data_IF_811300537107
#
_entry.id   IF_811300537107
#
_cell.length_a   1.000
_cell.length_b   1.000
_cell.length_c   1.000
_cell.angle_alpha   90.00
_cell.angle_beta   90.00
_cell.angle_gamma   90.00
#
_symmetry.space_group_name_H-M   'P 1'
#
loop_
_entity.id
_entity.type
_entity.pdbx_description
1 polymer ?
#
# COMPACT_ATOMS: atom_id res chain seq x y z
N UNK A 1 -9.73 19.50 -31.60
CA UNK A 1 -9.10 18.93 -30.47
C UNK A 1 -8.84 17.97 -30.42
N UNK A 2 -7.90 17.51 -29.88
CA UNK A 2 -6.84 16.03 -29.61
C UNK A 2 -7.35 15.84 -28.38
N UNK A 3 -7.90 14.53 -28.33
CA UNK A 3 -8.57 13.72 -27.42
C UNK A 3 -7.60 13.96 -26.09
N UNK A 4 -8.29 13.92 -25.08
CA UNK A 4 -7.85 14.06 -23.75
C UNK A 4 -6.99 12.80 -23.41
N UNK A 5 -6.07 12.67 -22.76
CA UNK A 5 -4.80 11.23 -22.71
C UNK A 5 -6.40 10.46 -22.03
N UNK A 6 -6.93 10.99 -20.77
CA UNK A 6 -7.70 9.87 -19.57
C UNK A 6 -9.32 9.57 -20.58
N UNK A 7 -9.42 10.17 -21.63
CA UNK A 7 -10.49 9.23 -22.68
C UNK A 7 -9.87 7.95 -23.04
N UNK A 8 -8.48 8.40 -24.06
CA UNK A 8 -7.96 6.62 -24.26
C UNK A 8 -7.54 5.87 -23.12
N UNK A 9 -7.28 6.56 -21.90
CA UNK A 9 -6.76 5.54 -20.69
C UNK A 9 -7.60 5.22 -20.16
N UNK A 10 -8.86 5.61 -20.33
CA UNK A 10 -10.50 5.07 -19.70
C UNK A 10 -10.98 3.70 -20.77
N UNK A 11 -10.76 4.22 -22.09
CA UNK A 11 -11.12 2.88 -23.31
C UNK A 11 -10.40 1.89 -23.18
N UNK A 12 -8.76 2.06 -22.79
CA UNK A 12 -7.68 0.98 -23.02
C UNK A 12 -7.59 0.32 -21.32
N UNK A 13 -8.06 0.95 -20.49
CA UNK A 13 -7.63 0.16 -18.88
C UNK A 13 -8.63 -0.30 -18.37
N UNK A 14 -10.10 0.86 -18.90
CA UNK A 14 -11.28 0.18 -18.21
C UNK A 14 -11.68 0.69 -16.41
N UNK A 15 -10.40 1.34 -15.86
CA UNK A 15 -10.11 1.36 -14.81
C UNK A 15 -11.31 2.45 -14.04
N UNK A 16 -12.71 1.67 -13.17
CA UNK A 16 -13.93 2.13 -12.40
C UNK A 16 -13.97 1.82 -10.95
N UNK A 17 -13.96 2.18 -10.31
CA UNK A 17 -14.11 2.64 -8.43
C UNK A 17 -15.41 1.80 -8.24
N UNK A 18 -16.39 1.73 -9.63
CA UNK A 18 -17.87 0.86 -9.43
C UNK A 18 -17.36 -0.63 -9.26
N UNK A 19 -16.28 -0.68 -10.50
CA UNK A 19 -16.05 -2.47 -10.63
C UNK A 19 -15.49 -2.92 -9.88
N UNK A 20 -14.98 -2.28 -8.79
CA UNK A 20 -14.38 -3.19 -7.27
C UNK A 20 -14.98 -3.67 -6.52
N UNK A 21 -16.07 -3.14 -5.99
CA UNK A 21 -17.40 -4.27 -5.35
C UNK A 21 -17.98 -5.39 -6.18
N UNK A 22 -17.81 -5.57 -7.18
CA UNK A 22 -18.20 -6.47 -8.20
C UNK A 22 -17.28 -7.44 -8.52
N UNK A 23 -16.20 -6.93 -8.43
CA UNK A 23 -14.75 -7.98 -8.98
C UNK A 23 -14.59 -8.57 -7.51
N UNK A 24 -14.88 -8.05 -6.41
CA UNK A 24 -14.66 -8.66 -5.04
C UNK A 24 -15.45 -10.02 -5.02
N UNK A 25 -16.95 -9.24 -4.96
CA UNK A 25 -18.01 -10.51 -5.16
C UNK A 25 -18.08 -11.51 -6.39
N UNK A 26 -17.43 -11.05 -7.20
CA UNK A 26 -16.76 -12.81 -7.85
C UNK A 26 -16.30 -13.69 -7.61
N UNK A 27 -15.35 -13.39 -6.66
CA UNK A 27 -14.30 -13.96 -6.13
C UNK A 27 -14.61 -14.28 -4.85
N UNK A 28 -14.97 -13.90 -3.95
CA UNK A 28 -14.88 -14.28 -2.60
C UNK A 28 -16.62 -14.38 -2.22
N UNK A 29 -17.30 -14.39 -3.17
CA UNK A 29 -18.83 -14.51 -2.68
C UNK A 29 -19.46 -12.98 -2.68
N UNK A 30 -20.79 -12.88 -2.62
CA UNK A 30 -21.91 -11.80 -2.17
C UNK A 30 -21.98 -12.01 -1.15
N UNK A 31 -21.62 -10.75 0.19
CA UNK A 31 -21.84 -11.40 1.48
C UNK A 31 -22.06 -9.92 1.95
N UNK A 32 -22.99 -10.13 2.93
CA UNK A 32 -23.75 -8.71 3.84
C UNK A 32 -22.95 -7.96 4.14
N UNK A 33 -21.98 -8.57 4.50
CA UNK A 33 -20.73 -8.09 5.23
C UNK A 33 -19.92 -7.34 4.45
N UNK A 34 -19.57 -7.18 3.30
CA UNK A 34 -18.41 -6.65 2.19
C UNK A 34 -19.79 -5.79 1.66
N UNK A 35 -20.70 -5.97 1.67
CA UNK A 35 -21.80 -3.98 1.31
C UNK A 35 -21.42 -3.31 1.96
N UNK A 36 -21.41 -3.35 3.15
CA UNK A 36 -21.13 -2.76 4.45
C UNK A 36 -19.92 -2.17 4.55
N UNK A 37 -18.54 -3.06 4.25
CA UNK A 37 -17.27 -2.52 4.51
C UNK A 37 -17.09 -1.65 3.11
N UNK A 38 -17.59 -2.03 1.99
CA UNK A 38 -16.98 -1.27 0.84
C UNK A 38 -17.73 0.41 0.84
N UNK A 39 -18.95 0.29 1.25
CA UNK A 39 -19.56 1.55 1.63
C UNK A 39 -17.94 2.62 2.50
N UNK A 40 -17.41 1.86 3.08
CA UNK A 40 -16.22 2.47 3.65
C UNK A 40 -15.31 2.65 2.78
N UNK A 41 -14.94 2.12 1.93
CA UNK A 41 -13.84 1.53 0.85
C UNK A 41 -14.23 2.65 -0.69
N UNK A 42 -15.56 3.14 -0.71
CA UNK A 42 -15.87 3.59 -1.65
C UNK A 42 -15.24 5.42 -2.16
N UNK A 43 -14.72 5.93 -1.16
CA UNK A 43 -14.42 7.49 -1.12
C UNK A 43 -12.81 6.75 -1.38
N UNK A 44 -11.73 5.73 -0.69
CA UNK A 44 -10.95 5.87 -0.89
C UNK A 44 -10.43 5.49 -2.50
N UNK A 45 -11.39 4.32 -3.60
CA UNK A 45 -11.20 3.82 -4.67
C UNK A 45 -11.59 4.78 -5.94
N UNK A 46 -13.04 5.73 -5.35
CA UNK A 46 -13.21 6.79 -6.27
C UNK A 46 -12.22 7.74 -5.94
N UNK A 47 -11.68 8.11 -5.03
CA UNK A 47 -10.63 9.30 -5.00
C UNK A 47 -9.36 8.74 -6.18
N UNK A 48 -8.86 8.02 -5.74
CA UNK A 48 -7.90 7.16 -6.36
C UNK A 48 -8.02 7.18 -7.62
N UNK A 49 -8.80 6.20 -8.31
CA UNK A 49 -9.52 6.42 -10.24
C UNK A 49 -9.22 7.96 -10.51
N UNK A 50 -10.71 9.13 -9.83
CA UNK A 50 -10.55 10.42 -10.16
C UNK A 50 -9.37 11.16 -9.86
N UNK A 51 -8.64 10.87 -9.43
CA UNK A 51 -6.73 11.69 -9.47
C UNK A 51 -5.97 11.01 -10.77
N UNK A 52 -6.45 9.50 -10.81
CA UNK A 52 -5.20 9.36 -11.90
C UNK A 52 -5.84 9.62 -13.41
N UNK A 53 -7.10 10.09 -13.67
CA UNK A 53 -7.45 10.24 -14.37
C UNK A 53 -7.32 12.02 -15.06
N UNK A 54 -7.50 12.78 -14.01
CA UNK A 54 -7.52 14.02 -13.54
C UNK A 54 -5.57 14.53 -13.77
N UNK A 55 -5.12 13.54 -12.87
CA UNK A 55 -4.02 14.10 -13.56
C UNK A 55 -3.08 14.01 -14.75
N UNK A 56 -3.28 12.54 -15.27
CA UNK A 56 -2.91 12.23 -16.88
C UNK A 56 -3.65 13.40 -17.75
N UNK A 57 -4.53 13.98 -17.41
CA UNK A 57 -4.72 15.17 -18.54
C UNK A 57 -4.05 16.34 -18.05
N UNK A 58 -4.38 17.28 -16.36
CA UNK A 58 -3.34 17.94 -16.21
C UNK A 58 -1.60 18.24 -16.65
N UNK A 59 -0.89 17.10 -16.24
CA UNK A 59 0.06 16.23 -16.79
C UNK A 59 1.44 17.67 -15.94
N UNK A 60 0.71 18.89 -15.75
CA UNK A 60 1.92 19.62 -14.87
C UNK A 60 1.92 19.23 -13.29
N UNK A 61 3.20 18.90 -12.70
CA UNK A 61 3.33 18.66 -11.56
C UNK A 61 3.20 19.07 -10.48
N UNK A 62 2.89 21.01 -10.62
CA UNK A 62 2.75 22.16 -9.75
C UNK A 62 1.13 21.61 -10.07
N UNK A 63 0.59 22.28 -11.20
CA UNK A 63 -1.11 21.97 -10.98
C UNK A 63 -1.71 21.00 -10.41
N UNK A 64 -0.77 19.40 -10.96
CA UNK A 64 -1.68 18.21 -9.89
C UNK A 64 -1.48 18.73 -8.64
N UNK A 65 -0.42 19.39 -7.99
CA UNK A 65 -0.24 19.06 -6.43
C UNK A 65 -1.06 20.13 -5.54
N UNK A 66 -0.86 21.48 -6.64
CA UNK A 66 -2.34 22.25 -5.89
C UNK A 66 -3.72 21.69 -6.46
N UNK A 67 -3.98 20.46 -7.46
CA UNK A 67 -5.08 19.81 -7.45
C UNK A 67 -5.66 19.17 -5.92
N UNK A 68 -4.38 18.29 -5.67
CA UNK A 68 -4.48 16.98 -4.88
C UNK A 68 -4.18 18.06 -3.59
N UNK A 69 -4.11 18.96 -3.36
CA UNK A 69 -4.47 19.35 -1.93
C UNK A 69 -5.51 19.87 -1.55
N UNK A 70 -6.61 19.75 -2.21
CA UNK A 70 -7.89 20.26 -2.39
C UNK A 70 -8.73 19.34 -2.03
N UNK A 71 -8.01 17.85 -1.93
CA UNK A 71 -8.97 17.12 -1.36
C UNK A 71 -8.74 16.95 0.31
N UNK A 72 -9.83 16.61 0.84
CA UNK A 72 -9.84 16.13 2.64
C UNK A 72 -8.59 15.41 3.04
N UNK A 73 -7.99 16.16 3.90
CA UNK A 73 -6.92 15.35 4.27
C UNK A 73 -6.70 13.80 4.95
N UNK A 74 -7.63 13.04 5.15
CA UNK A 74 -7.94 12.02 4.86
C UNK A 74 -7.85 10.94 4.04
N UNK A 75 -7.92 11.50 2.71
CA UNK A 75 -7.52 11.35 1.73
C UNK A 75 -6.76 11.79 0.69
N UNK A 76 -5.96 13.10 1.05
CA UNK A 76 -5.17 13.61 0.14
C UNK A 76 -3.96 12.46 -0.18
N UNK A 77 -3.44 11.55 0.81
CA UNK A 77 -2.31 10.65 0.33
C UNK A 77 -3.15 9.58 -0.33
N UNK A 78 -4.35 9.61 -0.44
CA UNK A 78 -4.77 8.42 -1.89
C UNK A 78 -5.04 9.43 -3.07
N UNK A 79 -5.01 10.60 -2.64
CA UNK A 79 -5.04 11.51 -4.30
C UNK A 79 -4.39 11.62 -4.91
N UNK A 80 -2.60 11.84 -3.66
CA UNK A 80 -1.29 12.12 -4.43
C UNK A 80 -1.13 10.60 -4.64
N UNK A 81 -1.22 8.88 -4.42
CA UNK A 81 -1.40 7.90 -5.02
C UNK A 81 -1.92 7.72 -6.41
N UNK A 82 -3.31 8.40 -6.67
CA UNK A 82 -3.60 8.54 -7.90
C UNK A 82 -3.03 9.23 -9.20
N UNK A 83 -2.62 10.59 -8.51
CA UNK A 83 -1.49 11.58 -9.20
C UNK A 83 -0.24 10.48 -9.67
N UNK A 84 0.41 9.98 -8.96
CA UNK A 84 1.35 9.17 -8.91
C UNK A 84 1.06 8.24 -10.36
N UNK A 85 -0.30 7.65 -10.26
CA UNK A 85 -0.42 6.59 -11.32
C UNK A 85 -0.43 7.49 -12.96
N UNK A 86 -1.12 8.41 -12.41
CA UNK A 86 -1.61 9.37 -14.03
C UNK A 86 0.04 9.98 -14.80
N UNK A 87 0.33 10.84 -13.47
CA UNK A 87 2.03 11.39 -14.12
C UNK A 87 2.67 9.99 -14.31
N UNK A 88 2.95 8.96 -13.87
CA UNK A 88 3.75 7.51 -14.85
C UNK A 88 3.23 6.86 -15.50
N UNK A 89 1.81 6.75 -16.21
CA UNK A 89 1.18 6.97 -17.18
C UNK A 89 2.08 7.58 -18.34
N UNK A 90 1.56 9.14 -17.61
CA UNK A 90 2.20 9.59 -18.78
C UNK A 90 3.42 10.27 -18.96
N UNK A 91 4.57 10.24 -18.64
CA UNK A 91 5.44 9.78 -18.47
C UNK A 91 6.11 8.85 -19.46
N UNK A 92 5.14 7.84 -19.38
CA UNK A 92 5.47 6.32 -20.08
C UNK A 92 5.55 6.57 -21.53
N UNK A 93 4.60 7.70 -21.75
CA UNK A 93 3.67 7.58 -23.21
C UNK A 93 4.52 8.88 -23.53
N UNK A 94 5.20 9.87 -23.21
CA UNK A 94 5.75 10.92 -23.44
C UNK A 94 6.70 11.29 -22.98
N UNK A 95 8.51 10.80 -23.83
CA UNK A 95 9.73 10.40 -23.37
C UNK A 95 10.15 11.62 -23.25
N UNK A 96 9.74 13.12 -22.88
CA UNK A 96 10.51 14.23 -23.09
C UNK A 96 9.77 14.84 -20.92
N UNK A 97 8.80 13.81 -21.10
CA UNK A 97 7.79 14.05 -19.66
C UNK A 97 8.67 13.41 -18.76
N UNK A 98 9.14 14.09 -17.65
CA UNK A 98 9.26 14.24 -16.29
C UNK A 98 8.90 14.27 -15.01
N UNK A 99 7.27 14.40 -15.49
CA UNK A 99 6.63 14.86 -14.36
C UNK A 99 6.48 14.77 -12.99
N UNK A 100 6.49 13.29 -13.09
CA UNK A 100 6.34 11.99 -12.21
C UNK A 100 7.63 12.53 -11.55
N UNK A 101 8.56 12.80 -12.18
CA UNK A 101 9.76 12.97 -10.69
C UNK A 101 9.99 14.23 -10.22
N UNK A 102 9.39 15.27 -11.16
CA UNK A 102 9.10 16.78 -10.36
C UNK A 102 8.44 16.64 -9.36
N UNK A 103 7.68 16.00 -9.56
CA UNK A 103 6.41 15.89 -8.39
C UNK A 103 6.83 15.40 -7.10
N UNK A 104 7.48 13.91 -7.29
CA UNK A 104 8.19 12.80 -6.43
C UNK A 104 8.80 13.71 -5.27
N UNK A 105 10.14 14.88 -6.24
CA UNK A 105 11.43 16.03 -5.65
C UNK A 105 10.82 17.20 -5.14
N UNK A 106 9.40 17.64 -5.51
CA UNK A 106 8.85 18.82 -5.11
C UNK A 106 7.85 19.21 -4.22
N UNK A 107 6.52 19.44 -4.71
CA UNK A 107 5.34 19.65 -3.73
C UNK A 107 4.72 18.31 -3.40
N UNK A 108 5.28 16.75 -4.58
CA UNK A 108 4.32 15.70 -3.84
C UNK A 108 5.44 14.89 -2.79
N UNK A 109 6.91 15.51 -2.21
CA UNK A 109 7.45 15.05 -1.71
C UNK A 109 6.80 14.29 -0.06
N UNK A 110 5.91 15.12 0.32
CA UNK A 110 5.36 14.46 1.78
C UNK A 110 4.52 13.18 1.37
N UNK A 111 4.29 13.32 0.44
CA UNK A 111 3.31 11.69 -0.46
C UNK A 111 4.31 10.78 -0.95
N UNK A 112 5.47 11.15 -0.79
CA UNK A 112 6.40 10.26 -1.83
C UNK A 112 6.05 8.81 -1.53
N UNK A 113 5.72 8.38 -0.72
CA UNK A 113 5.82 6.84 -0.84
C UNK A 113 4.45 6.22 -1.43
N UNK A 114 3.27 7.04 -1.29
CA UNK A 114 2.02 6.82 -1.94
C UNK A 114 2.22 7.34 -3.66
N UNK A 115 3.38 8.31 -3.54
CA UNK A 115 3.28 8.52 -5.45
C UNK A 115 3.92 7.14 -5.74
N UNK A 116 4.92 6.99 -5.68
CA UNK A 116 5.46 5.53 -5.54
C UNK A 116 4.95 4.19 -5.99
N UNK A 117 3.82 4.00 -4.87
CA UNK A 117 2.63 3.16 -4.71
C UNK A 117 1.99 3.32 -6.39
N UNK A 118 1.13 4.41 -6.03
CA UNK A 118 0.66 4.56 -7.91
C UNK A 118 1.17 4.28 -8.96
N UNK A 119 2.64 4.81 -9.00
CA UNK A 119 3.53 4.60 -9.99
C UNK A 119 3.54 3.20 -10.54
N UNK A 120 3.81 2.47 -9.45
CA UNK A 120 3.75 0.70 -9.44
C UNK A 120 2.44 0.15 -10.08
N UNK A 121 1.17 0.92 -9.37
CA UNK A 121 0.03 0.37 -9.63
C UNK A 121 -0.46 0.44 -11.30
N UNK A 122 0.12 1.45 -11.72
CA UNK A 122 -0.11 1.61 -13.51
C UNK A 122 0.94 0.86 -14.00
N UNK A 123 2.28 0.50 -13.51
CA UNK A 123 3.58 0.01 -14.38
C UNK A 123 2.62 -1.69 -14.65
N UNK A 124 2.26 -2.33 -13.78
CA UNK A 124 1.60 -3.39 -14.07
C UNK A 124 0.66 -3.63 -15.31
N UNK A 125 0.35 -2.18 -15.85
CA UNK A 125 -0.33 -2.50 -17.07
C UNK A 125 0.71 -1.89 -18.06
N UNK A 126 1.82 -1.86 -18.25
CA UNK A 126 2.70 -1.06 -18.76
C UNK A 126 3.65 -2.22 -19.56
N UNK A 127 3.61 -2.42 -21.09
CA UNK A 127 4.06 -3.31 -21.90
C UNK A 127 6.20 -3.70 -21.41
N UNK A 128 6.44 -2.95 -20.96
CA UNK A 128 7.83 -2.65 -20.59
C UNK A 128 8.53 -3.12 -19.55
N UNK A 129 9.44 -3.95 -19.67
CA UNK A 129 10.41 -4.75 -18.38
C UNK A 129 9.88 -3.73 -16.64
N UNK A 130 9.57 -4.31 -16.20
CA UNK A 130 8.94 -3.24 -14.93
C UNK A 130 10.21 -3.35 -13.84
N UNK A 131 11.22 -3.96 -14.05
CA UNK A 131 12.96 -3.79 -13.79
C UNK A 131 13.41 -2.53 -13.69
N UNK A 132 13.11 -2.37 -15.09
CA UNK A 132 13.84 -0.89 -15.24
C UNK A 132 13.47 0.24 -14.78
N UNK A 133 12.21 0.55 -14.32
CA UNK A 133 11.74 1.88 -13.50
C UNK A 133 12.20 1.38 -11.74
N UNK A 134 11.61 0.06 -11.54
CA UNK A 134 11.87 0.06 -10.28
C UNK A 134 13.17 0.13 -9.93
N UNK A 135 14.52 -0.11 -10.21
CA UNK A 135 16.20 -0.20 -10.36
C UNK A 135 16.16 1.28 -10.37
N UNK A 136 15.19 1.95 -11.04
CA UNK A 136 15.69 3.30 -11.29
C UNK A 136 15.36 4.52 -9.92
N UNK A 137 14.86 3.77 -9.38
CA UNK A 137 13.95 4.33 -7.86
C UNK A 137 15.15 4.25 -6.94
N UNK A 138 15.11 5.61 -5.90
CA UNK A 138 15.92 5.44 -4.60
C UNK A 138 15.65 4.07 -3.80
N UNK A 139 16.58 3.47 -3.07
CA UNK A 139 16.75 2.15 -2.87
C UNK A 139 15.27 2.01 -1.97
N UNK A 140 14.87 2.87 -1.04
CA UNK A 140 13.64 2.62 -0.27
C UNK A 140 11.98 2.95 -1.30
N UNK A 141 12.42 3.64 -1.99
CA UNK A 141 11.14 3.94 -2.61
C UNK A 141 10.49 2.80 -4.31
N UNK A 142 11.93 1.90 -4.36
CA UNK A 142 11.58 0.70 -5.37
C UNK A 142 10.86 -0.07 -4.96
N UNK A 143 10.65 -0.62 -3.43
CA UNK A 143 10.03 -1.48 -2.79
C UNK A 143 8.53 -1.10 -2.97
N UNK A 144 8.25 0.02 -2.94
CA UNK A 144 6.86 0.96 -2.76
C UNK A 144 6.32 1.17 -4.46
N UNK A 145 7.23 0.81 -5.17
CA UNK A 145 6.88 0.48 -6.46
C UNK A 145 6.52 -1.10 -6.59
N UNK A 146 7.18 -1.86 -6.24
CA UNK A 146 7.24 -3.07 -6.53
C UNK A 146 5.70 -3.67 -5.49
N UNK A 147 5.52 -2.87 -4.56
CA UNK A 147 4.13 -3.00 -3.94
C UNK A 147 2.97 -2.75 -4.67
N UNK A 148 2.88 -1.73 -5.14
CA UNK A 148 1.96 -1.07 -5.72
C UNK A 148 1.98 -1.99 -7.06
N UNK A 149 2.87 -2.68 -7.96
CA UNK A 149 2.72 -3.12 -9.10
C UNK A 149 1.84 -4.90 -8.39
N UNK A 150 2.17 -5.01 -6.99
CA UNK A 150 1.99 -6.10 -6.34
C UNK A 150 0.37 -6.09 -5.96
N UNK A 151 -0.16 -4.94 -5.52
CA UNK A 151 -1.87 -4.73 -5.36
C UNK A 151 -2.33 -4.49 -6.17
N UNK A 152 -1.68 -3.92 -7.77
CA UNK A 152 -2.76 -3.86 -9.26
C UNK A 152 -2.73 -5.45 -9.70
N UNK A 153 -1.50 -6.10 -9.25
CA UNK A 153 -1.96 -8.09 -10.17
C UNK A 153 -2.63 -8.38 -9.00
N UNK A 154 -2.88 -8.64 -7.30
CA UNK A 154 -3.27 -9.12 -6.97
C UNK A 154 -4.85 -8.69 -7.09
N UNK A 155 -5.27 -7.88 -6.97
CA UNK A 155 -6.46 -7.03 -7.15
C UNK A 155 -7.13 -7.48 -8.83
N UNK A 156 -6.24 -7.46 -9.96
CA UNK A 156 -6.81 -7.29 -11.14
C UNK A 156 -6.46 -8.53 -11.96
N UNK A 157 -5.37 -9.36 -11.48
CA UNK A 157 -5.17 -11.01 -11.91
C UNK A 157 -5.40 -11.78 -11.18
N UNK A 158 -6.76 -11.48 -10.32
CA UNK A 158 -6.86 -12.33 -9.36
C UNK A 158 -6.43 -14.27 -9.96
N UNK A 159 -7.18 -14.90 -10.66
CA UNK A 159 -7.12 -15.65 -11.27
C UNK A 159 -5.67 -16.89 -11.28
N UNK A 160 -4.85 -15.08 -11.77
CA UNK A 160 -3.21 -15.69 -11.96
C UNK A 160 -2.50 -15.99 -10.52
N UNK A 161 -2.67 -15.01 -10.25
CA UNK A 161 -2.00 -14.52 -8.62
C UNK A 161 -2.55 -14.98 -7.60
N UNK A 162 -3.56 -14.73 -7.56
CA UNK A 162 -4.10 -15.60 -6.22
C UNK A 162 -4.61 -16.96 -6.05
N UNK A 163 -5.30 -17.10 -7.20
CA UNK A 163 -5.47 -18.46 -7.34
C UNK A 163 -4.68 -19.57 -7.85
N UNK A 164 -3.60 -19.17 -8.59
CA UNK A 164 -3.07 -19.77 -9.37
C UNK A 164 -1.27 -19.46 -8.69
N UNK A 165 -1.75 -19.03 -7.75
CA UNK A 165 -0.51 -18.20 -6.87
C UNK A 165 0.69 -18.19 -7.67
N UNK A 166 0.95 -17.47 -8.72
CA UNK A 166 1.79 -17.23 -9.54
C UNK A 166 2.87 -15.82 -9.21
N UNK A 167 4.13 -15.69 -9.39
CA UNK A 167 4.81 -14.53 -8.97
C UNK A 167 5.09 -14.55 -10.77
N UNK A 168 5.21 -12.84 -10.94
CA UNK A 168 5.44 -12.39 -12.15
C UNK A 168 7.24 -12.53 -12.83
N UNK A 169 6.87 -13.26 -14.03
CA UNK A 169 8.44 -13.99 -14.44
C UNK A 169 9.81 -12.58 -14.38
N UNK A 170 9.80 -11.59 -14.26
CA UNK A 170 10.02 -9.97 -14.54
C UNK A 170 10.62 -9.69 -13.43
N UNK A 171 9.53 -10.07 -12.29
CA UNK A 171 10.39 -9.62 -10.62
C UNK A 171 11.35 -10.77 -10.20
N UNK A 172 12.67 -10.01 -9.58
CA UNK A 172 13.62 -11.12 -9.23
C UNK A 172 13.75 -10.09 -7.73
N UNK A 173 14.70 -11.21 -6.96
CA UNK A 173 15.38 -10.62 -5.48
C UNK A 173 14.28 -10.28 -4.45
N UNK A 174 14.39 -9.13 -3.56
CA UNK A 174 13.42 -8.42 -2.78
C UNK A 174 12.15 -7.96 -3.76
N UNK A 175 12.39 -7.43 -4.71
CA UNK A 175 10.73 -7.20 -5.46
C UNK A 175 10.08 -8.16 -5.37
N UNK A 176 10.00 -9.10 -5.24
CA UNK A 176 9.22 -10.44 -5.39
C UNK A 176 8.92 -10.22 -3.74
N UNK A 177 9.21 -10.45 -2.94
CA UNK A 177 8.65 -10.37 -1.47
C UNK A 177 8.07 -8.51 -1.25
N UNK A 178 8.83 -7.37 -2.01
CA UNK A 178 7.65 -6.08 -2.41
C UNK A 178 6.43 -6.24 -2.86
N UNK A 179 6.32 -7.16 -4.05
CA UNK A 179 5.39 -7.20 -4.74
C UNK A 179 4.30 -8.06 -3.77
N UNK A 180 4.69 -9.37 -3.11
CA UNK A 180 3.84 -9.78 -2.16
C UNK A 180 3.14 -9.11 -1.18
N UNK A 181 3.69 -7.99 -0.58
CA UNK A 181 3.26 -7.19 0.12
C UNK A 181 1.86 -6.21 -0.59
N UNK A 182 2.43 -6.05 -1.36
CA UNK A 182 1.05 -5.78 -2.27
C UNK A 182 0.54 -6.31 -2.35
N UNK A 183 0.45 -7.46 -2.96
CA UNK A 183 -0.89 -8.75 -3.07
C UNK A 183 -1.39 -8.71 -1.36
N UNK A 184 -0.86 -8.77 -0.93
CA UNK A 184 -1.33 -9.03 0.75
C UNK A 184 -2.18 -7.59 1.00
N UNK A 185 -1.99 -6.66 0.25
CA UNK A 185 -2.63 -5.05 0.43
C UNK A 185 -4.38 -5.52 -0.44
N UNK A 186 -3.73 -5.78 -1.51
CA UNK A 186 -4.90 -6.43 -2.15
C UNK A 186 -6.10 -7.26 -1.76
N UNK A 187 -5.65 -8.09 -1.05
CA UNK A 187 -6.64 -9.05 -0.25
C UNK A 187 -7.50 -8.16 0.70
N UNK A 188 -7.05 -7.49 1.53
CA UNK A 188 -7.84 -6.41 1.94
C UNK A 188 -8.87 -6.04 1.61
N UNK A 189 -8.85 -5.66 0.42
CA UNK A 189 -10.18 -4.30 -0.42
C UNK A 189 -10.78 -6.09 -0.92
N UNK A 190 -10.14 -6.69 -1.68
CA UNK A 190 -11.23 -8.31 -2.38
C UNK A 190 -11.77 -9.02 -1.22
N UNK A 191 -11.53 -8.85 -0.18
CA UNK A 191 -12.16 -10.11 0.69
C UNK A 191 -12.91 -8.94 1.87
N UNK A 192 -13.15 -7.97 1.29
CA UNK A 192 -13.88 -6.41 2.30
C UNK A 192 -13.77 -6.59 3.25
N UNK A 193 -12.25 -6.58 4.00
CA UNK A 193 -11.35 -6.71 5.03
C UNK A 193 -11.89 -7.60 6.36
N UNK A 194 -12.15 -9.00 5.82
CA UNK A 194 -12.80 -9.65 6.62
C UNK A 194 -11.49 -11.32 7.04
N UNK A 195 -11.36 -10.99 8.57
CA UNK A 195 -10.25 -11.73 8.82
C UNK A 195 -10.25 -13.11 7.95
N UNK A 196 -11.68 -14.04 8.33
CA UNK A 196 -11.87 -15.05 8.42
C UNK A 196 -11.26 -15.20 6.73
N UNK A 197 -11.75 -14.38 5.61
CA UNK A 197 -11.49 -14.47 4.30
C UNK A 197 -9.83 -14.26 3.78
N UNK A 198 -9.34 -13.46 4.66
CA UNK A 198 -8.12 -13.42 4.33
C UNK A 198 -7.49 -14.54 4.91
N UNK A 199 -7.49 -14.81 5.94
CA UNK A 199 -6.48 -16.35 6.25
C UNK A 199 -6.76 -17.50 5.54
N UNK A 200 -8.10 -17.88 5.42
CA UNK A 200 -7.99 -18.93 4.12
C UNK A 200 -7.37 -18.38 2.82
N UNK A 201 -7.48 -17.35 2.69
CA UNK A 201 -6.55 -17.10 1.49
C UNK A 201 -5.30 -17.14 1.61
N UNK A 202 -4.80 -16.60 2.50
CA UNK A 202 -3.39 -16.04 2.22
C UNK A 202 -2.81 -17.29 3.14
N UNK A 203 -3.53 -18.43 3.64
CA UNK A 203 -3.23 -19.84 4.29
C UNK A 203 -2.99 -20.89 3.14
N UNK A 204 -3.21 -20.47 1.82
CA UNK A 204 -2.95 -21.21 0.39
C UNK A 204 -1.83 -20.80 -0.01
N UNK A 205 -1.08 -19.96 0.32
CA UNK A 205 0.25 -19.79 -0.45
C UNK A 205 1.13 -20.43 0.13
N UNK A 206 2.40 -20.23 -0.43
CA UNK A 206 3.72 -21.41 0.73
C UNK A 206 3.58 -20.08 1.60
N UNK A 207 4.69 -20.57 2.72
CA UNK A 207 5.22 -20.39 3.75
C UNK A 207 6.02 -19.03 3.48
N UNK A 208 7.21 -19.38 2.65
CA UNK A 208 7.85 -18.19 1.91
C UNK A 208 7.08 -16.81 1.37
N UNK A 209 5.75 -16.55 1.30
CA UNK A 209 5.46 -15.42 0.70
C UNK A 209 4.53 -15.01 1.92
N UNK A 210 3.79 -15.79 2.77
CA UNK A 210 2.70 -15.46 3.69
C UNK A 210 3.18 -14.70 4.87
N UNK A 211 4.66 -14.30 5.11
CA UNK A 211 4.95 -13.32 5.98
C UNK A 211 4.99 -11.75 5.47
N UNK A 212 5.31 -11.77 3.86
CA UNK A 212 5.07 -10.59 3.19
C UNK A 212 3.65 -10.37 2.71
N UNK A 213 2.70 -11.15 2.17
CA UNK A 213 0.85 -11.34 2.60
C UNK A 213 0.48 -10.47 3.44
N UNK A 214 0.77 -11.01 5.02
CA UNK A 214 0.28 -10.51 6.12
C UNK A 214 0.80 -9.59 6.55
N UNK A 215 2.34 -8.66 6.03
CA UNK A 215 2.34 -7.21 6.37
C UNK A 215 1.83 -6.57 5.47
N UNK A 216 1.41 -6.75 4.05
CA UNK A 216 0.98 -6.02 3.27
C UNK A 216 -0.62 -5.90 4.04
N UNK A 217 -1.02 -6.74 4.41
CA UNK A 217 -2.92 -6.97 5.18
C UNK A 217 -2.49 -6.00 6.41
N UNK A 218 -1.23 -6.11 7.18
CA UNK A 218 -1.15 -5.33 8.13
C UNK A 218 -1.25 -3.82 8.05
N UNK A 219 -0.80 -3.51 6.91
CA UNK A 219 -0.43 -1.98 6.14
C UNK A 219 -1.91 -1.50 5.49
N UNK A 220 -2.59 -2.56 5.04
CA UNK A 220 -4.36 -2.09 4.45
C UNK A 220 -4.89 -1.90 5.59
N UNK A 221 -4.88 -2.89 6.72
CA UNK A 221 -5.48 -2.29 8.09
C UNK A 221 -5.34 -1.12 8.87
N UNK A 222 -4.18 -0.78 8.76
CA UNK A 222 -4.02 0.45 9.14
C UNK A 222 -3.94 1.92 8.50
N UNK A 223 -3.87 1.63 7.31
CA UNK A 223 -3.81 2.74 6.52
C UNK A 223 -5.26 2.92 5.39
N UNK A 224 -5.71 2.17 5.17
CA UNK A 224 -6.90 2.11 4.21
C UNK A 224 -8.36 2.25 5.81
N UNK A 225 -9.17 2.27 4.38
CA UNK A 225 -10.76 2.55 5.29
C UNK A 225 -11.02 0.82 5.86
N UNK A 226 -12.41 0.29 6.51
CA UNK A 226 -12.87 -0.76 6.38
C UNK A 226 -13.23 -1.28 8.03
N UNK A 227 -12.15 -1.67 8.44
CA UNK A 227 -12.16 -2.21 10.26
C UNK A 227 -12.05 -1.56 10.95
N UNK A 228 -12.85 -0.67 11.51
CA UNK A 228 -12.99 -0.08 12.40
C UNK A 228 -13.05 -0.16 14.09
N UNK A 229 -12.77 -2.11 14.48
CA UNK A 229 -12.55 -2.40 15.20
C UNK A 229 -11.54 -3.40 16.04
N UNK A 230 -11.57 -2.76 17.14
CA UNK A 230 -10.43 -3.31 18.15
C UNK A 230 -10.03 -4.81 18.12
N UNK A 231 -11.26 -5.04 18.33
CA UNK A 231 -11.28 -6.64 18.31
C UNK A 231 -10.63 -7.54 17.14
N UNK A 232 -11.57 -7.09 15.88
CA UNK A 232 -11.33 -7.21 14.33
C UNK A 232 -9.75 -7.21 14.14
N UNK A 233 -8.84 -6.54 15.01
CA UNK A 233 -7.92 -6.00 14.19
C UNK A 233 -6.67 -7.04 15.28
N UNK A 234 -7.07 -7.38 16.75
CA UNK A 234 -6.96 -8.14 17.51
C UNK A 234 -6.89 -9.90 16.93
N UNK A 235 -8.05 -9.92 16.25
CA UNK A 235 -8.42 -11.29 15.53
C UNK A 235 -7.43 -11.09 14.77
N UNK A 236 -7.10 -10.24 13.38
CA UNK A 236 -6.37 -10.48 12.17
C UNK A 236 -4.63 -11.14 13.15
N UNK A 237 -4.05 -10.35 13.99
CA UNK A 237 -2.83 -11.04 14.67
C UNK A 237 -2.95 -12.67 15.20
N UNK A 238 -4.00 -12.62 16.14
CA UNK A 238 -4.65 -13.86 16.05
C UNK A 238 -4.52 -14.85 14.96
N UNK A 239 -5.10 -14.83 14.11
CA UNK A 239 -5.37 -15.51 13.06
C UNK A 239 -3.97 -15.74 11.90
N UNK A 240 -3.42 -14.88 11.82
CA UNK A 240 -2.05 -14.65 11.56
C UNK A 240 -1.04 -15.74 12.43
N UNK A 241 -0.80 -15.83 13.23
CA UNK A 241 -0.06 -16.84 14.24
C UNK A 241 1.09 -16.31 13.93
N UNK A 242 1.59 -17.45 13.71
CA UNK A 242 3.34 -16.92 13.48
C UNK A 242 3.87 -16.03 12.34
N UNK A 243 2.92 -15.44 11.94
CA UNK A 243 3.50 -13.76 10.98
C UNK A 243 2.54 -13.46 11.77
N UNK A 244 1.94 -13.01 12.87
CA UNK A 244 1.62 -11.91 13.63
C UNK A 244 2.61 -10.52 13.72
N UNK A 245 3.96 -10.77 13.72
CA UNK A 245 4.80 -9.70 13.60
C UNK A 245 4.84 -9.08 12.46
N UNK A 246 4.62 -9.92 11.15
CA UNK A 246 4.08 -9.43 10.11
C UNK A 246 3.19 -8.46 9.91
N UNK A 247 2.13 -9.15 10.59
CA UNK A 247 1.22 -7.82 10.15
C UNK A 247 1.29 -6.52 11.16
N UNK A 248 2.32 -6.71 12.23
CA UNK A 248 2.33 -5.44 13.48
C UNK A 248 3.37 -4.23 12.55
N UNK A 249 4.26 -4.91 11.38
CA UNK A 249 5.44 -4.92 11.15
C UNK A 249 4.43 -3.81 9.90
N UNK A 250 3.75 -4.22 8.96
CA UNK A 250 2.60 -3.74 8.44
C UNK A 250 2.01 -2.57 8.48
N UNK A 251 1.78 -2.56 9.92
CA UNK A 251 1.09 -1.41 10.60
C UNK A 251 1.93 -0.52 10.90
N UNK A 252 3.32 -0.48 11.20
CA UNK A 252 4.26 0.63 11.67
C UNK A 252 4.73 1.25 10.36
N UNK A 253 4.77 0.27 9.31
CA UNK A 253 4.74 1.27 7.95
C UNK A 253 3.54 2.02 7.74
N UNK A 254 2.80 1.96 7.85
CA UNK A 254 1.36 2.78 7.88
C UNK A 254 1.73 3.91 8.43
N UNK A 255 2.13 3.90 9.76
CA UNK A 255 2.23 5.14 10.61
C UNK A 255 3.69 5.91 10.21
N UNK A 256 4.30 5.29 9.37
CA UNK A 256 5.20 5.69 8.46
C UNK A 256 5.02 7.18 7.76
N UNK A 257 3.88 6.41 6.88
CA UNK A 257 2.95 7.14 5.46
C UNK A 257 2.51 7.79 6.00
N UNK A 258 1.50 7.51 7.23
CA UNK A 258 0.56 8.61 7.94
C UNK A 258 1.88 10.02 8.13
N UNK A 259 2.68 10.04 9.23
CA UNK A 259 3.77 10.50 9.49
C UNK A 259 4.81 11.82 8.56
N UNK A 260 4.82 11.18 7.15
CA UNK A 260 5.43 11.70 6.48
C UNK A 260 4.82 12.88 5.79
N UNK A 261 2.98 12.88 5.67
CA UNK A 261 2.86 13.62 4.99
C UNK A 261 2.33 14.92 6.38
N UNK A 262 2.79 15.08 7.60
CA UNK A 262 2.60 16.01 8.57
C UNK A 262 1.25 16.06 8.82
N UNK A 263 0.29 15.26 8.55
CA UNK A 263 -1.31 15.04 9.07
C UNK A 263 -1.65 14.37 10.22
N UNK A 264 -1.87 15.48 11.03
CA UNK A 264 -1.95 15.24 13.10
C UNK A 264 -3.47 14.05 13.05
N UNK A 265 -4.22 13.76 12.19
CA UNK A 265 -5.32 12.82 13.00
C UNK A 265 -5.33 11.85 11.89
N UNK A 266 -5.42 10.61 12.45
CA UNK A 266 -5.57 9.27 11.30
C UNK A 266 -6.18 8.17 12.00
N UNK A 267 -7.73 8.14 12.34
CA UNK A 267 -8.34 7.49 13.71
C UNK A 267 -8.04 5.97 13.23
N UNK A 268 -8.24 5.40 12.20
CA UNK A 268 -7.71 4.02 11.83
C UNK A 268 -6.09 3.74 12.12
N UNK A 269 -5.28 4.49 11.48
CA UNK A 269 -3.89 3.99 11.98
C UNK A 269 -3.54 4.35 13.38
N UNK A 270 -4.26 5.35 14.04
CA UNK A 270 -3.85 4.94 15.53
C UNK A 270 -4.83 3.95 16.26
N UNK A 271 -5.60 3.72 16.09
CA UNK A 271 -6.44 2.33 16.71
C UNK A 271 -5.60 1.02 16.48
N UNK A 272 -4.94 1.12 15.12
CA UNK A 272 -4.09 -0.10 14.97
C UNK A 272 -2.99 0.03 15.49
N UNK A 273 -2.45 1.21 15.54
CA UNK A 273 -0.98 1.12 16.34
C UNK A 273 -0.87 1.29 17.73
N UNK A 274 -2.55 1.57 18.40
CA UNK A 274 -3.11 1.65 20.00
C UNK A 274 -3.07 0.19 20.19
N UNK A 275 -3.70 -0.64 19.04
CA UNK A 275 -4.03 -2.41 19.87
C UNK A 275 -2.81 -3.38 19.63
N UNK A 276 -2.37 -2.93 18.55
CA UNK A 276 -0.63 -3.55 18.32
C UNK A 276 0.78 -3.42 18.79
N UNK A 277 0.77 -2.20 19.12
CA UNK A 277 2.02 -1.68 19.71
C UNK A 277 1.93 -0.59 21.17
N UNK A 278 0.46 -0.57 21.29
CA UNK A 278 0.26 0.26 22.65
C UNK A 278 1.09 1.52 22.56
N UNK A 279 0.97 2.16 21.23
CA UNK A 279 1.76 3.53 20.82
C UNK A 279 0.41 4.04 20.28
N UNK A 280 0.78 5.98 19.93
CA UNK A 280 0.16 6.27 19.18
C UNK A 280 0.83 6.45 18.23
N UNK A 281 0.43 6.59 16.39
CA UNK A 281 0.76 6.60 15.90
C UNK A 281 1.66 7.33 15.13
N UNK A 282 2.41 8.70 15.74
CA UNK A 282 3.05 9.44 15.42
C UNK A 282 4.59 8.52 16.46
N UNK A 283 4.28 8.34 17.44
CA UNK A 283 5.19 7.91 18.23
C UNK A 283 5.86 6.32 17.53
N UNK A 284 5.21 5.63 17.01
CA UNK A 284 5.59 4.24 16.29
C UNK A 284 6.09 4.49 15.23
N UNK A 285 6.18 5.48 14.44
CA UNK A 285 6.47 6.09 13.05
C UNK A 285 7.79 6.52 13.02
N UNK A 286 7.68 7.56 14.53
CA UNK A 286 9.56 7.74 14.82
C UNK A 286 10.05 6.97 14.92
N UNK A 287 9.74 6.17 16.18
CA UNK A 287 10.95 4.86 16.36
C UNK A 287 11.47 3.42 15.26
N UNK A 288 10.31 3.43 14.57
CA UNK A 288 10.67 2.88 13.29
C UNK A 288 11.58 3.96 12.54
N UNK A 289 11.27 4.48 12.07
CA UNK A 289 12.01 5.96 11.14
C UNK A 289 13.61 5.89 11.77
N UNK A 290 14.03 5.67 13.40
CA UNK A 290 14.84 6.22 13.89
C UNK A 290 15.92 4.43 13.89
N UNK A 291 15.07 3.30 13.79
CA UNK A 291 15.51 2.18 13.90
C UNK A 291 16.45 2.00 12.24
N UNK A 292 15.47 2.21 11.06
CA UNK A 292 16.23 2.61 9.60
C UNK A 292 17.86 3.82 10.13
N UNK A 293 17.40 5.01 10.52
CA UNK A 293 18.80 5.95 10.41
C UNK A 293 19.88 4.93 11.04
N UNK A 294 19.49 3.96 12.39
CA UNK A 294 20.48 3.34 13.02
C UNK A 294 21.00 2.46 11.65
N UNK A 295 20.46 1.64 10.83
CA UNK A 295 20.89 0.42 10.18
C UNK A 295 21.46 1.49 8.74
N UNK A 296 21.76 2.53 8.85
CA UNK A 296 22.53 3.14 7.94
C UNK A 296 23.75 3.92 8.46
N UNK A 297 25.17 2.81 8.52
CA UNK A 297 26.44 3.57 8.90
C UNK A 297 26.75 5.12 8.14
N UNK A 298 26.67 6.10 8.04
CA UNK A 298 27.27 7.12 7.12
C UNK A 298 27.32 6.97 6.34
N UNK A 299 26.84 8.14 5.32
CA UNK A 299 26.41 8.87 3.97
C UNK A 299 26.00 7.56 2.86
N UNK A 300 25.89 5.57 3.47
CA UNK A 300 25.49 5.12 2.79
C UNK A 300 23.99 5.12 2.35
N UNK A 301 23.70 5.07 1.08
CA UNK A 301 22.23 4.97 0.76
C UNK A 301 21.75 3.43 0.75
N UNK A 302 20.30 3.34 1.35
CA UNK A 302 19.70 2.14 1.85
C UNK A 302 19.98 1.03 0.69
N UNK A 303 20.26 0.12 0.92
CA UNK A 303 19.88 -1.14 -0.18
C UNK A 303 19.20 -2.05 -0.32
N UNK A 304 18.40 -3.24 -0.92
CA UNK A 304 17.12 -4.05 -0.72
C UNK A 304 17.94 -4.88 0.81
N UNK A 305 19.31 -5.22 0.90
CA UNK A 305 19.20 -5.83 2.29
C UNK A 305 18.87 -4.72 2.97
N UNK A 306 19.45 -3.53 3.48
CA UNK A 306 18.84 -2.62 4.08
C UNK A 306 17.33 -2.19 4.60
N UNK A 307 16.67 -2.51 3.46
CA UNK A 307 15.50 -2.11 3.86
C UNK A 307 14.73 -3.63 4.28
N UNK A 308 15.34 -5.13 3.87
CA UNK A 308 14.81 -5.94 4.57
C UNK A 308 14.94 -6.13 5.65
N UNK A 309 16.79 -5.41 6.33
CA UNK A 309 17.31 -5.54 7.55
C UNK A 309 16.10 -4.42 8.76
N UNK A 310 15.29 -3.65 7.82
CA UNK A 310 14.58 -2.65 8.71
C UNK A 310 13.34 -3.51 8.84
N UNK A 311 12.70 -4.12 7.71
CA UNK A 311 11.10 -5.02 8.05
C UNK A 311 11.50 -5.50 9.26
N UNK A 312 12.44 -6.80 9.09
CA UNK A 312 12.89 -7.45 10.43
C UNK A 312 12.99 -7.10 11.71
N UNK A 313 14.05 -6.10 11.60
CA UNK A 313 14.18 -5.53 13.08
C UNK A 313 12.74 -4.82 13.87
N UNK A 314 11.87 -4.42 12.94
CA UNK A 314 10.28 -3.90 13.48
C UNK A 314 9.92 -5.12 14.08
N UNK A 315 9.71 -6.07 13.40
CA UNK A 315 9.22 -7.33 13.75
C UNK A 315 9.76 -8.19 14.90
N UNK A 316 11.15 -7.98 15.06
CA UNK A 316 11.49 -8.28 16.45
C UNK A 316 11.53 -7.12 17.51
N UNK A 317 11.28 -6.12 17.12
CA UNK A 317 10.88 -4.93 18.47
C UNK A 317 9.38 -5.48 18.63
N UNK A 318 9.05 -5.36 18.07
CA UNK A 318 7.20 -5.94 18.03
C UNK A 318 7.44 -7.08 19.09
N UNK A 319 7.96 -8.36 18.61
CA UNK A 319 7.70 -9.47 19.72
C UNK A 319 8.48 -8.88 20.70
N UNK A 320 9.54 -8.54 20.93
CA UNK A 320 9.54 -7.90 22.50
C UNK A 320 8.93 -7.26 23.38
N UNK A 321 8.09 -6.51 22.65
CA UNK A 321 6.84 -5.55 23.36
C UNK A 321 5.68 -6.50 23.92
N UNK A 322 4.97 -7.77 23.13
CA UNK A 322 3.87 -8.62 23.08
C UNK A 322 4.16 -8.77 24.75
N UNK A 323 4.83 -9.77 25.68
CA UNK A 323 5.23 -9.72 26.77
C UNK A 323 4.84 -8.62 28.18
N UNK A 324 5.32 -7.54 27.17
CA UNK A 324 4.96 -6.31 28.05
C UNK A 324 3.24 -5.82 27.89
N UNK A 325 2.79 -6.29 26.18
CA UNK A 325 1.39 -6.15 26.21
C UNK A 325 0.28 -7.12 26.73
N UNK A 326 1.05 -8.47 27.08
CA UNK A 326 -0.14 -9.49 27.90
C UNK A 326 -0.43 -9.29 29.65
N UNK A 327 0.90 -8.19 29.85
CA UNK A 327 0.94 -8.02 31.59
C UNK A 327 -0.27 -6.75 31.98
N UNK A 328 -0.04 -5.92 30.67
CA UNK A 328 -0.67 -5.10 30.85
C UNK A 328 -2.16 -5.12 31.13
N UNK A 329 -2.32 -5.73 29.82
CA UNK A 329 -4.47 -6.60 29.74
C UNK A 329 -4.71 -7.37 30.24
N UNK A 330 -3.65 -8.08 32.36
CA UNK A 330 -3.79 -8.83 32.62
C UNK A 330 -4.29 -7.99 34.33
N UNK A 331 -4.35 -6.59 34.15
CA UNK A 331 -4.88 -6.11 35.57
C UNK A 331 -6.30 -5.64 35.62
N UNK A 332 -6.91 -5.72 35.87
CA UNK A 332 -8.35 -5.68 36.39
C UNK A 332 -8.60 -3.89 36.45
#
# INVERSE_FOLDING_TARGET
MTPKLSTIARALLGLSADEFPKLAAQRVGDHDDMHATWTSFEPVAATLVDTFYLSLDIGDHRTVADAMDKYPEELRGIAYEGAGMGLMLRDSLLPWSNELHKLIHGPGAAYRCLIHIGAGLVLARLPNDPMKFINAQAPLMRHFVADGYGFFDGFFRWEQVVTAKRTPPRLHGYALNAYDQGVGRSLWFSSGANVGRIHHTVSGFSSSRQADLWSGVGLACAYAAGVLDARAIQDLTEVAGPYASDVATGVAVAAVFRSQSELTAAPHTDLASQVLWAADAHELAQAVTDQLEQLLPGSTSPDDHTYQQWRQSIAERWQQTVPNLASTRSKP
#
